data_IF_494066392888
#
_entry.id   IF_494066392888
#
_cell.length_a   1.000
_cell.length_b   1.000
_cell.length_c   1.000
_cell.angle_alpha   90.00
_cell.angle_beta   90.00
_cell.angle_gamma   90.00
#
_symmetry.space_group_name_H-M   'P 1'
#
loop_
_entity.id
_entity.type
_entity.pdbx_description
1 polymer ?
#
# COMPACT_ATOMS: atom_id res chain seq x y z
N UNK A 1 1.58 17.39 -41.74
CA UNK A 1 0.76 16.31 -42.53
C UNK A 1 -0.61 16.54 -42.68
N UNK A 2 -1.08 16.91 -41.49
CA UNK A 2 -2.51 17.10 -41.61
C UNK A 2 -3.14 18.55 -40.74
N UNK A 3 -2.16 19.67 -39.95
CA UNK A 3 -2.58 20.48 -39.21
C UNK A 3 -3.59 20.51 -38.35
N UNK A 4 -3.36 19.03 -37.36
CA UNK A 4 -5.14 18.66 -36.64
C UNK A 4 -4.68 19.57 -35.21
N UNK A 5 -5.20 19.94 -34.43
CA UNK A 5 -5.83 20.88 -33.37
C UNK A 5 -5.85 19.26 -32.43
N UNK A 6 -5.35 19.80 -30.59
CA UNK A 6 -5.79 18.92 -29.81
C UNK A 6 -6.95 18.06 -29.81
N UNK A 7 -7.81 18.26 -30.19
CA UNK A 7 -9.35 18.13 -29.61
C UNK A 7 -9.85 17.48 -31.08
N UNK A 8 -8.92 16.79 -32.17
CA UNK A 8 -8.99 16.11 -33.19
C UNK A 8 -9.07 15.01 -32.69
N UNK A 9 -10.22 13.92 -33.59
CA UNK A 9 -9.51 12.09 -33.43
C UNK A 9 -8.67 11.75 -34.64
N UNK A 10 -7.65 11.47 -34.24
CA UNK A 10 -6.86 11.04 -35.03
C UNK A 10 -6.54 9.72 -35.86
N UNK A 11 -7.76 8.78 -35.66
CA UNK A 11 -8.06 7.71 -36.03
C UNK A 11 -8.87 8.05 -37.28
N UNK A 12 -9.40 9.05 -37.61
CA UNK A 12 -9.95 8.89 -38.91
C UNK A 12 -8.67 9.71 -40.23
N UNK A 13 -7.78 10.13 -39.71
CA UNK A 13 -7.03 10.88 -40.88
C UNK A 13 -5.57 9.75 -40.95
N UNK A 14 -5.64 8.19 -40.20
CA UNK A 14 -4.46 7.44 -40.74
C UNK A 14 -4.46 7.47 -41.88
N UNK A 15 -3.45 7.46 -42.94
CA UNK A 15 -3.26 6.98 -44.02
C UNK A 15 -3.35 5.32 -44.35
N UNK A 16 -4.39 4.89 -45.31
CA UNK A 16 -4.61 3.78 -45.47
C UNK A 16 -3.73 2.82 -46.92
N UNK A 17 -2.76 1.72 -46.51
CA UNK A 17 -2.46 1.46 -47.94
C UNK A 17 -4.28 -0.06 -48.28
N UNK A 18 -4.38 0.29 -50.10
CA UNK A 18 -5.07 -1.03 -50.34
C UNK A 18 -3.61 -2.05 -50.39
N UNK A 19 -4.53 -2.65 -50.41
CA UNK A 19 -3.81 -4.32 -50.46
C UNK A 19 -4.19 -4.76 -51.93
N UNK A 20 -3.23 -5.44 -52.43
CA UNK A 20 -3.89 -6.46 -53.98
C UNK A 20 -4.90 -7.02 -53.79
N UNK A 21 -5.33 -6.94 -54.87
CA UNK A 21 -6.91 -7.40 -54.88
C UNK A 21 -6.37 -9.13 -55.06
N UNK A 22 -7.35 -9.83 -54.15
CA UNK A 22 -7.41 -11.16 -54.55
C UNK A 22 -8.32 -12.30 -54.87
N UNK A 23 -8.83 -12.72 -55.92
CA UNK A 23 -9.49 -13.41 -56.89
C UNK A 23 -10.71 -14.12 -55.67
N UNK A 24 -11.67 -13.24 -55.89
CA UNK A 24 -12.76 -13.63 -55.58
C UNK A 24 -13.30 -13.02 -53.83
N UNK A 25 -12.55 -11.62 -53.47
CA UNK A 25 -12.48 -11.42 -52.16
C UNK A 25 -12.13 -9.74 -52.64
N UNK A 26 -13.41 -9.27 -51.73
CA UNK A 26 -13.40 -7.57 -51.57
C UNK A 26 -12.26 -7.30 -51.49
N UNK A 27 -12.05 -5.75 -52.04
CA UNK A 27 -10.88 -5.15 -52.01
C UNK A 27 -10.50 -4.61 -50.70
N UNK A 28 -9.72 -5.04 -49.98
CA UNK A 28 -8.81 -4.18 -48.43
C UNK A 28 -8.06 -3.21 -48.43
N UNK A 29 -8.04 -2.74 -47.11
CA UNK A 29 -6.97 -1.43 -46.88
C UNK A 29 -6.64 -1.96 -45.30
N UNK A 30 -5.67 -1.56 -45.25
CA UNK A 30 -4.75 -2.06 -44.32
C UNK A 30 -4.33 -0.18 -43.67
N UNK A 31 -4.06 -0.34 -42.09
CA UNK A 31 -3.30 0.82 -41.57
C UNK A 31 -2.70 0.44 -40.79
N UNK A 32 -1.62 1.22 -40.31
CA UNK A 32 -0.82 1.03 -39.11
C UNK A 32 -1.54 1.28 -37.90
N UNK A 33 -1.21 0.42 -36.87
CA UNK A 33 -1.55 0.41 -35.30
C UNK A 33 -0.63 2.02 -34.53
N UNK A 34 -1.74 2.88 -34.40
CA UNK A 34 -1.56 4.39 -33.65
C UNK A 34 -1.19 3.39 -32.01
N UNK A 35 0.25 3.66 -32.14
CA UNK A 35 0.72 3.10 -30.52
C UNK A 35 0.74 4.33 -29.31
N UNK A 36 0.43 5.85 -29.44
CA UNK A 36 0.34 7.04 -28.44
C UNK A 36 -1.17 7.63 -28.26
N UNK A 37 -1.97 6.60 -28.99
CA UNK A 37 -3.50 6.80 -28.62
C UNK A 37 -3.98 6.98 -27.10
N UNK A 38 -4.24 7.75 -26.37
CA UNK A 38 -4.83 7.48 -25.30
C UNK A 38 -6.12 6.66 -25.12
N UNK A 39 -6.21 5.90 -24.76
CA UNK A 39 -7.79 4.75 -24.65
C UNK A 39 -8.05 4.65 -23.41
N UNK A 40 -9.59 4.09 -23.23
CA UNK A 40 -9.71 4.01 -22.09
C UNK A 40 -9.19 2.58 -21.19
N UNK A 41 -8.12 1.71 -21.67
CA UNK A 41 -7.65 1.18 -21.25
C UNK A 41 -6.65 1.90 -20.47
N UNK A 42 -5.62 2.67 -21.11
CA UNK A 42 -4.56 3.48 -20.62
C UNK A 42 -5.00 4.16 -19.26
N UNK A 43 -6.28 5.06 -19.33
CA UNK A 43 -7.25 5.58 -18.25
C UNK A 43 -6.66 4.59 -16.67
N UNK A 44 -7.70 3.61 -17.37
CA UNK A 44 -7.62 2.75 -16.24
C UNK A 44 -6.43 2.13 -15.77
N UNK A 45 -5.66 1.85 -16.25
CA UNK A 45 -4.32 1.55 -15.86
C UNK A 45 -3.42 2.60 -15.03
N UNK A 46 -3.81 3.61 -15.88
CA UNK A 46 -3.53 4.89 -14.69
C UNK A 46 -3.82 4.83 -13.60
N UNK A 47 -5.40 4.83 -13.61
CA UNK A 47 -6.11 5.27 -12.37
C UNK A 47 -5.72 4.11 -11.17
N UNK A 48 -5.57 2.61 -11.83
CA UNK A 48 -5.50 1.28 -11.23
C UNK A 48 -3.23 1.15 -10.40
N UNK A 49 -2.53 2.61 -11.12
CA UNK A 49 -1.25 2.58 -10.38
C UNK A 49 -1.79 3.57 -9.64
N UNK A 50 -2.56 4.43 -9.15
CA UNK A 50 -2.46 5.64 -7.70
C UNK A 50 -3.61 4.87 -7.01
N UNK A 51 -4.06 4.06 -7.34
CA UNK A 51 -4.63 3.03 -6.47
C UNK A 51 -3.74 1.99 -5.38
N UNK A 52 -3.11 1.38 -6.39
CA UNK A 52 -2.01 0.49 -5.73
C UNK A 52 -1.28 1.21 -4.92
N UNK A 53 -0.96 2.79 -5.28
CA UNK A 53 0.32 3.28 -4.29
C UNK A 53 -0.47 3.31 -3.01
N UNK A 54 -2.50 4.47 -3.52
CA UNK A 54 -2.43 4.82 -2.31
C UNK A 54 -2.90 3.45 -1.28
N UNK A 55 -3.34 2.19 -1.41
CA UNK A 55 -3.26 1.05 -1.21
C UNK A 55 -2.13 0.39 -0.26
N UNK A 56 -0.50 0.57 -0.67
CA UNK A 56 0.32 0.34 -0.76
C UNK A 56 0.83 1.52 0.88
N UNK A 57 0.22 2.72 0.60
CA UNK A 57 0.37 3.91 1.99
C UNK A 57 -0.53 3.53 3.03
N UNK A 58 -1.54 2.99 2.87
CA UNK A 58 -2.91 2.63 3.77
C UNK A 58 -2.65 1.44 4.78
N UNK A 59 -2.03 0.43 4.15
CA UNK A 59 -1.29 -0.74 4.68
C UNK A 59 -0.38 -0.61 5.58
N UNK A 60 0.60 -0.04 4.87
CA UNK A 60 1.87 0.51 5.94
C UNK A 60 1.70 0.65 7.19
N UNK A 61 0.69 2.25 7.07
CA UNK A 61 0.41 3.26 8.59
C UNK A 61 -0.61 1.89 9.36
N UNK A 62 -1.49 1.27 8.92
CA UNK A 62 -2.38 -0.04 9.52
C UNK A 62 -1.13 -0.82 10.50
N UNK A 63 -0.40 -1.27 9.52
CA UNK A 63 0.76 -2.63 10.22
C UNK A 63 1.69 -1.18 11.20
N UNK A 64 2.26 -0.37 11.07
CA UNK A 64 2.93 0.31 11.96
C UNK A 64 1.86 0.75 13.04
N UNK A 65 0.62 1.06 13.01
CA UNK A 65 -0.27 1.06 14.39
C UNK A 65 -0.65 0.14 14.88
N UNK A 66 -0.43 -1.29 14.43
CA UNK A 66 -0.85 -2.70 14.76
C UNK A 66 0.51 -2.57 15.88
N UNK A 67 1.58 -2.75 14.68
CA UNK A 67 2.74 -3.24 15.86
C UNK A 67 2.94 -1.55 17.36
N UNK A 68 2.88 -0.99 16.96
CA UNK A 68 3.02 0.53 17.77
C UNK A 68 1.92 0.02 18.91
N UNK A 69 0.94 -0.49 18.58
CA UNK A 69 0.02 -0.86 19.81
C UNK A 69 0.12 -2.71 20.65
N UNK A 70 1.13 -2.95 19.91
CA UNK A 70 1.15 -4.75 20.76
C UNK A 70 2.53 -4.22 21.58
N UNK A 71 3.26 -3.12 20.50
CA UNK A 71 4.46 -2.82 21.81
C UNK A 71 4.54 -2.06 22.58
N UNK A 72 3.21 -1.32 22.82
CA UNK A 72 2.94 -0.55 24.33
C UNK A 72 2.09 -1.37 25.16
N UNK A 73 1.83 -2.62 24.55
CA UNK A 73 0.87 -3.28 25.70
C UNK A 73 2.43 -4.07 26.28
N UNK A 74 3.11 -5.06 25.75
CA UNK A 74 4.62 -5.49 26.00
C UNK A 74 5.30 -4.48 27.02
N UNK A 75 5.70 -3.18 26.97
CA UNK A 75 5.85 -2.25 27.57
C UNK A 75 5.01 -2.53 29.00
N UNK A 76 4.03 -1.94 28.99
CA UNK A 76 3.16 -1.85 30.08
C UNK A 76 3.40 -3.25 31.07
N UNK A 77 3.07 -4.67 30.28
CA UNK A 77 3.11 -5.95 30.92
C UNK A 77 4.43 -5.84 31.71
N UNK A 78 5.52 -5.55 30.82
CA UNK A 78 7.16 -5.92 31.47
C UNK A 78 7.35 -4.50 32.82
N UNK A 79 6.64 -3.69 32.38
CA UNK A 79 7.07 -2.48 33.80
C UNK A 79 6.04 -3.33 34.68
N UNK A 80 4.39 -3.38 34.82
CA UNK A 80 3.90 -4.06 35.60
C UNK A 80 4.14 -5.22 36.22
N UNK A 81 4.94 -5.81 35.93
CA UNK A 81 5.69 -7.17 36.64
C UNK A 81 6.83 -7.06 37.20
N UNK A 82 7.80 -5.39 36.69
CA UNK A 82 9.17 -5.31 37.34
C UNK A 82 8.50 -4.66 38.60
N UNK A 83 7.22 -4.17 38.56
CA UNK A 83 6.67 -3.18 39.42
C UNK A 83 6.15 -3.74 40.90
N UNK A 84 5.56 -4.68 40.64
CA UNK A 84 4.99 -6.35 40.92
C UNK A 84 6.23 -6.79 41.99
N UNK A 85 7.23 -7.40 41.35
CA UNK A 85 8.65 -8.03 42.09
C UNK A 85 8.95 -7.17 42.83
N UNK A 86 9.54 -6.14 42.83
CA UNK A 86 10.03 -4.69 43.49
C UNK A 86 8.94 -4.67 44.76
N UNK A 87 7.72 -4.48 44.44
CA UNK A 87 6.74 -4.55 45.43
C UNK A 87 6.79 -6.18 46.81
N UNK A 88 6.70 -7.21 46.21
CA UNK A 88 6.80 -8.21 46.86
C UNK A 88 8.20 -8.75 47.90
N UNK A 89 9.08 -7.52 46.65
CA UNK A 89 10.78 -7.37 47.26
C UNK A 89 10.57 -6.70 49.06
N UNK A 90 10.33 -5.70 48.48
CA UNK A 90 10.16 -4.87 49.81
C UNK A 90 9.85 -5.19 50.97
N UNK A 91 8.26 -5.39 50.24
CA UNK A 91 7.40 -5.81 51.76
C UNK A 91 7.55 -7.17 52.53
N UNK A 92 8.70 -7.87 51.46
CA UNK A 92 9.40 -9.39 52.32
C UNK A 92 10.28 -8.71 53.00
N UNK A 93 10.99 -7.78 53.11
CA UNK A 93 12.09 -7.26 54.05
C UNK A 93 11.98 -6.41 54.89
N UNK A 94 10.98 -6.05 54.60
CA UNK A 94 9.44 -5.21 55.68
C UNK A 94 9.31 -5.95 57.12
N UNK A 95 8.61 -7.07 56.48
CA UNK A 95 8.50 -8.44 57.48
C UNK A 95 9.52 -8.63 58.21
N UNK A 96 10.88 -8.77 57.12
CA UNK A 96 12.04 -9.68 57.75
C UNK A 96 12.22 -8.71 58.99
N UNK A 97 12.76 -7.42 58.79
CA UNK A 97 12.96 -6.33 59.23
C UNK A 97 11.81 -6.16 61.11
N UNK A 98 10.26 -6.67 60.79
CA UNK A 98 9.42 -6.45 61.55
C UNK A 98 9.65 -7.36 62.58
N UNK A 99 9.73 -8.32 62.02
CA UNK A 99 10.19 -10.01 62.70
C UNK A 99 11.39 -9.74 63.45
N UNK A 100 12.64 -9.16 63.21
CA UNK A 100 13.86 -9.36 63.98
C UNK A 100 14.05 -8.03 65.13
N UNK A 101 13.27 -6.71 64.76
CA UNK A 101 12.84 -5.92 65.89
C UNK A 101 11.57 -6.30 67.06
N UNK A 102 11.20 -7.46 66.85
CA UNK A 102 10.24 -7.90 67.78
C UNK A 102 10.88 -8.95 68.72
N UNK A 103 12.08 -9.93 68.39
CA UNK A 103 12.86 -10.51 68.78
C UNK A 103 13.48 -10.27 69.76
N UNK A 104 14.41 -8.85 69.10
CA UNK A 104 15.05 -8.17 69.87
C UNK A 104 14.49 -7.24 71.63
N UNK A 105 13.50 -7.23 71.69
CA UNK A 105 12.29 -6.79 72.98
C UNK A 105 11.90 -8.09 74.00
#
# INVERSE_FOLDING_TARGET
MFNLTKNDDVRKYVIRRKLPEKEGKKPRSKAPKIQRLITPVVLQRKRRRLAMKIKRSVKRREEEAQYHKMMTQYSKEKQAAKIARRRSSASRRESESARYSKSSK
#
